data_IF_297841296169
#
_entry.id   IF_297841296169
#
_cell.length_a   1.000
_cell.length_b   1.000
_cell.length_c   1.000
_cell.angle_alpha   90.00
_cell.angle_beta   90.00
_cell.angle_gamma   90.00
#
_symmetry.space_group_name_H-M   'P 1'
#
loop_
_entity.id
_entity.type
_entity.pdbx_description
1 polymer ?
#
# COMPACT_ATOMS: atom_id res chain seq x y z
N UNK A 1 -7.97 8.77 28.09
CA UNK A 1 -8.45 10.43 28.05
C UNK A 1 -7.19 11.02 28.31
N UNK A 2 -7.12 11.74 27.00
CA UNK A 2 -6.01 12.39 26.35
C UNK A 2 -5.94 13.22 27.56
N UNK A 3 -4.26 13.63 27.89
CA UNK A 3 -4.18 15.03 29.19
C UNK A 3 -3.87 16.07 28.10
N UNK A 4 -3.97 16.91 28.19
CA UNK A 4 -4.14 18.13 27.30
C UNK A 4 -3.07 18.59 27.63
N UNK A 5 -1.94 18.86 26.81
CA UNK A 5 -0.52 19.56 26.48
C UNK A 5 -0.40 20.75 27.17
N UNK A 6 -1.50 21.09 27.53
CA UNK A 6 -1.64 22.82 28.81
C UNK A 6 -1.13 21.98 29.87
N UNK A 7 -0.55 20.77 30.57
CA UNK A 7 0.29 20.72 31.40
C UNK A 7 1.70 20.69 31.34
N UNK A 8 2.17 20.63 30.47
CA UNK A 8 4.07 20.04 30.10
C UNK A 8 4.48 21.65 30.67
N UNK A 9 5.29 20.99 31.76
CA UNK A 9 6.27 22.41 31.82
C UNK A 9 7.21 22.23 31.46
N UNK A 10 8.06 23.62 30.10
CA UNK A 10 8.82 23.23 28.95
C UNK A 10 10.10 24.41 29.86
N UNK A 11 10.44 24.70 29.40
CA UNK A 11 12.05 25.45 29.30
C UNK A 11 12.97 25.31 27.65
N UNK A 12 13.02 27.02 27.80
CA UNK A 12 14.33 27.19 26.45
C UNK A 12 15.54 26.90 26.46
N UNK A 13 16.15 25.66 25.67
CA UNK A 13 17.50 25.16 25.68
C UNK A 13 18.03 26.08 24.53
N UNK A 14 19.70 25.77 24.46
CA UNK A 14 20.55 26.00 23.17
C UNK A 14 20.06 24.81 22.47
N UNK A 15 20.26 24.69 21.22
CA UNK A 15 20.26 23.76 20.65
C UNK A 15 21.20 22.62 20.34
N UNK A 16 22.47 22.97 20.61
CA UNK A 16 23.63 22.97 20.88
C UNK A 16 23.79 21.91 22.22
N UNK A 17 23.04 21.99 22.94
CA UNK A 17 22.87 21.10 24.29
C UNK A 17 21.51 19.93 23.78
N UNK A 18 21.21 20.09 22.48
CA UNK A 18 20.12 18.99 22.30
C UNK A 18 20.79 17.59 21.50
N UNK A 19 20.60 17.00 21.62
CA UNK A 19 21.37 15.03 21.22
C UNK A 19 20.29 15.19 20.38
N UNK A 20 20.95 15.03 18.74
CA UNK A 20 20.03 14.62 17.37
C UNK A 20 20.18 13.39 16.95
N UNK A 21 20.37 12.83 17.77
CA UNK A 21 20.11 10.93 17.34
C UNK A 21 18.91 10.53 17.13
N UNK A 22 18.00 11.10 16.97
CA UNK A 22 15.95 11.08 16.84
C UNK A 22 16.05 11.62 15.77
N UNK A 23 17.31 12.32 14.49
CA UNK A 23 16.98 12.63 13.02
C UNK A 23 17.12 11.26 12.46
N UNK A 24 15.41 11.03 11.80
CA UNK A 24 14.84 9.55 10.96
C UNK A 24 15.11 10.17 9.60
N UNK A 25 15.97 11.27 9.26
CA UNK A 25 15.88 11.29 7.63
C UNK A 25 14.63 11.89 6.99
N UNK A 26 14.65 12.48 5.86
CA UNK A 26 13.68 12.94 5.27
C UNK A 26 12.26 12.56 5.43
N UNK A 27 11.47 13.13 6.31
CA UNK A 27 10.06 13.20 5.91
C UNK A 27 9.24 13.35 4.42
N UNK A 28 8.30 12.44 4.24
CA UNK A 28 7.81 13.03 2.78
C UNK A 28 6.31 13.93 3.03
N UNK A 29 5.94 14.07 4.39
CA UNK A 29 5.23 15.04 4.70
C UNK A 29 5.16 15.79 5.68
N UNK A 30 6.27 16.62 5.71
CA UNK A 30 6.50 17.46 7.04
C UNK A 30 5.94 19.04 6.79
N UNK A 31 4.99 19.43 7.85
CA UNK A 31 4.83 20.75 7.96
C UNK A 31 5.88 21.85 7.70
N UNK A 32 5.94 22.90 6.64
CA UNK A 32 6.31 23.67 6.20
C UNK A 32 7.29 24.02 6.91
N UNK A 33 6.80 24.56 8.72
CA UNK A 33 7.50 24.91 9.58
C UNK A 33 7.29 24.50 11.20
N UNK A 34 8.23 23.44 11.35
CA UNK A 34 7.71 23.11 12.98
C UNK A 34 8.42 23.87 13.61
N UNK A 35 7.62 24.52 14.95
CA UNK A 35 9.01 24.97 16.12
C UNK A 35 9.90 23.39 16.53
N UNK A 36 10.81 23.83 17.19
CA UNK A 36 12.29 23.33 17.81
C UNK A 36 11.53 22.98 18.56
N UNK A 37 11.27 21.63 19.02
CA UNK A 37 10.99 20.87 20.05
C UNK A 37 11.97 19.50 20.41
N UNK A 38 12.39 19.57 22.13
CA UNK A 38 12.78 18.51 22.34
C UNK A 38 12.20 17.98 23.73
N UNK A 39 12.53 16.96 23.66
CA UNK A 39 12.05 15.68 24.92
C UNK A 39 13.44 15.19 25.40
N UNK A 40 13.20 15.72 27.17
CA UNK A 40 14.25 15.05 27.66
C UNK A 40 16.27 15.40 27.54
N UNK A 41 16.05 16.43 26.66
CA UNK A 41 17.06 16.74 25.79
C UNK A 41 17.30 16.17 24.52
N UNK A 42 16.46 15.05 24.29
CA UNK A 42 16.37 14.71 22.66
C UNK A 42 15.57 15.74 21.45
N UNK A 43 16.22 16.43 20.83
CA UNK A 43 15.82 16.87 19.63
C UNK A 43 14.35 15.89 18.87
N UNK A 44 13.48 16.45 18.58
CA UNK A 44 12.30 15.81 18.51
C UNK A 44 12.00 16.52 16.54
N UNK A 45 12.06 17.80 17.16
CA UNK A 45 11.87 18.89 15.49
C UNK A 45 12.98 19.96 15.64
N UNK A 46 12.79 20.44 13.92
CA UNK A 46 13.39 21.50 14.40
C UNK A 46 15.14 21.31 13.88
N UNK A 47 15.44 20.00 13.50
CA UNK A 47 17.06 19.12 12.80
C UNK A 47 17.67 19.78 11.71
N UNK A 48 16.93 20.58 11.21
CA UNK A 48 17.14 21.72 9.83
C UNK A 48 17.76 23.02 10.49
N UNK A 49 17.59 23.44 11.78
CA UNK A 49 18.09 24.80 12.64
C UNK A 49 19.42 24.47 12.67
N UNK A 50 19.99 25.67 12.26
CA UNK A 50 21.57 25.73 12.95
C UNK A 50 21.62 26.66 14.13
N UNK A 51 22.92 26.85 14.80
CA UNK A 51 23.13 27.04 16.03
C UNK A 51 23.29 28.61 15.73
N UNK A 52 23.03 29.76 16.52
CA UNK A 52 22.18 29.42 17.99
C UNK A 52 20.83 29.97 17.80
N UNK A 53 20.23 28.78 18.39
CA UNK A 53 18.86 28.46 18.36
C UNK A 53 18.28 28.16 19.61
N UNK A 54 16.81 28.50 20.17
CA UNK A 54 16.44 28.05 21.39
C UNK A 54 15.07 27.08 20.91
N UNK A 55 15.50 26.22 21.98
CA UNK A 55 14.72 24.84 21.51
C UNK A 55 13.43 24.68 22.74
N UNK A 56 12.09 24.46 22.40
CA UNK A 56 11.56 24.35 23.53
C UNK A 56 11.55 22.85 24.04
N UNK A 57 12.14 22.66 25.31
CA UNK A 57 12.42 21.18 26.12
C UNK A 57 11.35 21.17 26.90
N UNK A 58 10.95 19.57 26.96
CA UNK A 58 10.01 19.04 28.24
C UNK A 58 10.87 18.52 28.99
N UNK A 59 11.53 18.72 29.75
CA UNK A 59 12.60 17.70 30.42
C UNK A 59 11.98 16.58 31.32
N UNK A 60 10.91 16.21 31.89
CA UNK A 60 10.40 15.81 32.47
C UNK A 60 8.98 14.93 31.96
N UNK A 61 8.87 15.29 30.80
CA UNK A 61 7.61 14.20 29.91
C UNK A 61 7.54 12.70 30.54
N UNK A 62 6.55 12.30 31.08
CA UNK A 62 6.05 11.10 30.51
C UNK A 62 6.11 10.49 29.48
N UNK A 63 6.66 8.88 29.18
CA UNK A 63 6.51 8.55 27.90
C UNK A 63 5.26 9.11 27.04
N UNK A 64 3.99 8.50 27.58
CA UNK A 64 2.89 9.06 27.50
C UNK A 64 2.29 10.31 26.44
N UNK A 65 3.07 11.65 27.53
CA UNK A 65 3.11 12.99 27.58
C UNK A 65 3.87 12.69 26.08
N UNK A 66 5.17 12.31 25.65
CA UNK A 66 5.98 12.39 24.75
C UNK A 66 5.02 11.63 23.49
N UNK A 67 4.56 10.44 23.79
CA UNK A 67 3.74 10.67 22.25
C UNK A 67 2.79 11.32 21.87
N UNK A 68 1.93 11.87 23.11
CA UNK A 68 0.70 12.99 22.37
C UNK A 68 1.77 13.95 21.80
N UNK A 69 2.76 14.66 22.61
CA UNK A 69 3.53 15.73 21.89
C UNK A 69 4.12 15.49 20.42
N UNK A 70 4.70 14.45 20.49
CA UNK A 70 5.27 13.72 19.24
C UNK A 70 3.57 13.61 17.98
N UNK A 71 3.27 13.07 18.44
CA UNK A 71 1.30 12.78 17.11
C UNK A 71 1.48 14.07 16.94
N UNK A 72 1.17 15.14 18.13
CA UNK A 72 0.80 16.38 17.73
C UNK A 72 1.66 17.21 16.36
N UNK A 73 2.94 16.73 16.76
CA UNK A 73 3.98 17.51 16.04
C UNK A 73 3.77 16.95 14.43
N UNK A 74 4.00 15.50 14.06
CA UNK A 74 3.35 14.86 13.36
C UNK A 74 2.52 13.73 12.68
N UNK A 75 1.26 14.27 12.77
CA UNK A 75 0.20 13.16 12.50
C UNK A 75 -0.16 12.72 11.33
N UNK A 76 0.90 12.60 10.49
CA UNK A 76 0.82 12.02 9.20
C UNK A 76 2.48 10.99 9.16
N UNK A 77 2.58 10.38 9.85
CA UNK A 77 3.53 9.81 9.62
C UNK A 77 3.53 8.73 9.12
N UNK A 78 4.01 8.23 7.71
CA UNK A 78 3.89 6.47 7.12
C UNK A 78 4.22 5.59 8.71
N UNK A 79 3.91 4.25 7.96
CA UNK A 79 4.26 3.10 8.99
C UNK A 79 5.96 2.85 8.54
N UNK A 80 7.01 3.11 7.40
CA UNK A 80 8.30 2.84 7.36
C UNK A 80 9.28 4.04 8.38
N UNK A 81 8.44 5.21 8.35
CA UNK A 81 8.96 6.89 9.13
C UNK A 81 8.80 5.69 10.70
N UNK A 82 7.75 5.78 11.35
CA UNK A 82 7.59 5.21 12.52
C UNK A 82 8.47 3.91 12.94
N UNK A 83 8.69 3.05 12.07
CA UNK A 83 9.23 2.01 12.02
C UNK A 83 10.95 2.79 12.78
N UNK A 84 11.15 3.40 11.52
CA UNK A 84 12.53 3.91 11.93
C UNK A 84 12.73 4.68 13.03
N UNK A 85 11.74 5.65 13.69
CA UNK A 85 12.04 6.19 15.04
C UNK A 85 11.85 5.10 15.90
N UNK A 86 10.54 4.19 16.21
CA UNK A 86 10.60 3.43 17.49
C UNK A 86 11.77 2.89 17.47
N UNK A 87 12.91 2.16 16.21
CA UNK A 87 14.14 1.59 17.01
C UNK A 87 14.69 2.16 17.17
N UNK A 88 14.87 3.66 17.41
CA UNK A 88 16.08 4.59 17.71
C UNK A 88 16.69 4.62 19.14
N UNK A 89 17.77 4.44 19.56
CA UNK A 89 18.40 4.42 21.07
C UNK A 89 17.31 5.33 22.19
N UNK A 90 16.70 5.28 23.17
CA UNK A 90 16.39 5.64 24.00
C UNK A 90 15.33 6.06 23.75
N UNK A 91 14.78 5.68 22.63
CA UNK A 91 13.33 6.25 22.07
C UNK A 91 11.85 6.17 23.17
N UNK A 92 11.82 4.42 23.79
CA UNK A 92 11.24 4.06 24.61
C UNK A 92 11.21 5.02 25.47
N UNK A 93 12.40 5.85 26.55
CA UNK A 93 12.23 5.99 27.71
C UNK A 93 12.01 7.25 27.61
N UNK A 94 11.28 8.10 26.53
CA UNK A 94 10.75 9.34 26.32
C UNK A 94 9.26 9.05 25.00
N UNK A 95 8.93 8.36 24.55
CA UNK A 95 8.32 8.39 23.69
C UNK A 95 7.23 6.84 24.07
N UNK A 96 6.31 6.81 24.37
CA UNK A 96 5.23 5.13 24.79
C UNK A 96 5.35 5.22 22.99
N UNK A 97 5.86 3.77 22.35
CA UNK A 97 6.11 3.48 21.14
C UNK A 97 4.22 2.59 21.18
N UNK A 98 3.93 2.28 21.88
CA UNK A 98 2.60 1.24 22.01
C UNK A 98 1.66 2.36 21.78
N UNK A 99 1.70 3.42 22.70
CA UNK A 99 0.83 4.70 22.32
C UNK A 99 0.40 5.66 21.32
N UNK A 100 1.92 5.52 20.72
CA UNK A 100 2.32 5.82 19.71
C UNK A 100 1.98 5.19 18.20
N UNK A 101 1.71 4.33 18.31
CA UNK A 101 0.93 3.46 16.94
C UNK A 101 -0.55 3.36 16.88
N UNK A 102 -0.66 3.60 18.47
CA UNK A 102 -2.40 3.96 18.20
C UNK A 102 -2.92 4.68 17.88
N UNK A 103 -1.92 5.87 18.26
CA UNK A 103 -2.42 7.00 17.45
C UNK A 103 -2.33 7.01 15.89
N UNK A 104 -1.61 6.66 15.59
CA UNK A 104 -1.14 6.21 14.03
C UNK A 104 -2.54 5.28 13.52
N UNK A 105 -3.37 4.76 14.46
CA UNK A 105 -3.93 3.76 13.70
C UNK A 105 -3.60 2.01 13.54
N UNK A 106 -2.35 2.15 13.94
CA UNK A 106 -1.38 1.10 13.44
C UNK A 106 -1.47 0.33 14.76
N UNK A 107 -2.00 -0.88 14.37
CA UNK A 107 -2.43 -2.31 15.50
C UNK A 107 -1.25 -3.35 15.61
N UNK A 108 0.00 -3.00 16.63
CA UNK A 108 0.50 -3.71 16.97
C UNK A 108 0.58 -5.06 16.95
N UNK A 109 1.27 -6.21 16.30
CA UNK A 109 0.93 -7.72 16.41
C UNK A 109 2.26 -8.42 15.79
N UNK A 110 2.23 -9.62 15.85
CA UNK A 110 3.84 -10.23 15.57
C UNK A 110 3.76 -10.09 14.01
N UNK A 111 2.84 -10.13 13.50
CA UNK A 111 3.06 -9.79 11.91
C UNK A 111 3.93 -8.33 11.74
N UNK A 112 3.27 -7.33 12.55
CA UNK A 112 4.15 -5.83 12.00
C UNK A 112 5.27 -5.84 12.53
N UNK A 113 5.37 -6.30 14.02
CA UNK A 113 6.73 -7.12 14.80
C UNK A 113 7.81 -7.53 13.54
N UNK A 114 7.69 -8.14 12.78
CA UNK A 114 8.02 -9.35 11.99
C UNK A 114 8.64 -8.22 10.34
N UNK A 115 7.33 -8.03 9.97
CA UNK A 115 7.37 -7.06 9.31
C UNK A 115 8.15 -5.78 9.70
N UNK A 116 8.16 -4.77 10.45
CA UNK A 116 9.15 -4.02 10.49
C UNK A 116 10.23 -4.14 10.90
N UNK A 117 10.91 -5.62 11.58
CA UNK A 117 12.49 -6.09 11.05
C UNK A 117 13.22 -5.91 9.63
N UNK A 118 11.96 -6.70 9.11
CA UNK A 118 12.33 -6.52 7.89
C UNK A 118 12.72 -5.49 7.02
N UNK A 119 11.79 -4.63 7.36
CA UNK A 119 11.85 -2.86 6.88
C UNK A 119 13.16 -2.34 6.76
N UNK A 120 13.22 -2.80 7.81
CA UNK A 120 14.71 -1.65 8.16
C UNK A 120 15.81 -2.46 7.66
N UNK A 121 15.42 -3.70 7.09
CA UNK A 121 17.52 -4.43 6.03
C UNK A 121 17.07 -4.18 4.89
N UNK A 122 15.61 -3.40 4.16
CA UNK A 122 15.25 -3.54 2.58
C UNK A 122 15.77 -2.06 2.11
N UNK A 123 16.39 -1.99 1.04
CA UNK A 123 16.85 -0.71 0.43
C UNK A 123 16.62 0.79 0.82
N UNK A 124 16.89 1.22 1.21
CA UNK A 124 16.22 2.85 1.49
C UNK A 124 15.48 3.24 0.49
N UNK A 125 15.55 3.29 -1.15
CA UNK A 125 14.79 3.19 -1.86
C UNK A 125 12.75 2.95 -1.94
N UNK A 126 13.12 1.57 -1.09
CA UNK A 126 12.11 0.45 -0.93
C UNK A 126 11.12 0.90 -0.20
N UNK A 127 11.98 1.56 1.03
CA UNK A 127 11.05 2.22 1.95
C UNK A 127 10.51 3.55 1.64
N UNK A 128 11.36 4.39 1.11
CA UNK A 128 11.14 5.21 0.26
C UNK A 128 9.74 5.69 -0.21
N UNK A 129 9.73 4.36 -1.38
CA UNK A 129 8.48 4.39 -2.37
C UNK A 129 7.34 3.89 -1.61
N UNK A 130 7.58 2.81 0.05
CA UNK A 130 6.24 2.06 0.30
C UNK A 130 6.00 3.81 1.29
N UNK A 131 6.69 4.67 1.84
CA UNK A 131 6.14 5.48 2.50
C UNK A 131 5.61 6.78 1.39
N UNK A 132 5.61 7.39 0.56
CA UNK A 132 5.38 8.03 -0.58
C UNK A 132 4.19 7.42 -1.25
N UNK A 133 4.24 6.27 -1.22
CA UNK A 133 3.01 5.51 -2.17
C UNK A 133 1.49 5.07 -0.80
N UNK A 134 1.99 5.19 0.17
CA UNK A 134 1.19 4.76 1.66
C UNK A 134 0.42 3.72 1.97
N UNK A 135 1.70 2.78 1.09
CA UNK A 135 1.66 1.20 1.36
C UNK A 135 1.79 0.86 2.50
N UNK A 136 0.66 -0.08 3.28
CA UNK A 136 0.08 -0.36 4.54
C UNK A 136 1.33 -1.38 4.98
N UNK A 137 1.64 -1.52 5.95
CA UNK A 137 2.26 -2.51 6.75
C UNK A 137 1.73 -3.94 6.29
N UNK A 138 0.37 -4.22 6.13
CA UNK A 138 -1.00 -5.39 6.03
C UNK A 138 0.05 -5.67 4.63
N UNK A 139 -0.07 -5.04 3.65
CA UNK A 139 -0.13 -5.00 2.10
C UNK A 139 1.21 -5.66 1.96
N UNK A 140 2.19 -5.82 2.61
CA UNK A 140 3.53 -6.86 2.26
C UNK A 140 3.56 -7.43 3.17
N UNK A 141 2.77 -7.84 4.21
CA UNK A 141 2.91 -9.15 5.12
C UNK A 141 3.34 -10.53 4.12
N UNK A 142 2.98 -10.71 3.14
CA UNK A 142 2.87 -12.32 2.26
C UNK A 142 4.50 -12.12 1.94
N UNK A 143 5.26 -11.21 1.87
CA UNK A 143 7.11 -11.22 2.17
C UNK A 143 7.31 -11.82 2.95
N UNK A 144 6.97 -12.32 3.86
CA UNK A 144 7.64 -12.64 5.25
C UNK A 144 7.48 -14.03 5.20
N UNK A 145 6.83 -14.77 4.31
CA UNK A 145 7.54 -16.16 3.98
C UNK A 145 8.41 -16.30 3.13
N UNK A 146 9.28 -15.51 2.62
CA UNK A 146 10.22 -15.03 1.36
C UNK A 146 11.56 -15.21 2.40
N UNK A 147 13.04 -15.71 1.60
CA UNK A 147 13.96 -15.22 1.98
C UNK A 147 14.07 -13.81 2.59
N UNK A 148 14.77 -13.03 2.51
CA UNK A 148 15.52 -11.33 2.50
C UNK A 148 15.73 -11.25 1.43
N UNK A 149 16.46 -11.98 0.86
CA UNK A 149 17.49 -11.07 -0.21
C UNK A 149 16.50 -11.35 -1.68
N UNK A 150 15.80 -12.49 -1.54
CA UNK A 150 14.55 -12.42 -2.72
C UNK A 150 13.58 -11.49 -1.61
N UNK A 151 12.70 -11.02 -0.83
CA UNK A 151 12.49 -9.90 -0.83
C UNK A 151 12.95 -8.54 -1.50
N UNK A 152 14.27 -8.37 -1.40
CA UNK A 152 15.04 -7.31 -1.47
C UNK A 152 14.72 -7.24 -2.76
N UNK A 153 15.31 -8.37 -3.67
CA UNK A 153 15.28 -7.88 -5.27
C UNK A 153 13.57 -8.01 -5.75
N UNK A 154 13.03 -8.65 -5.45
CA UNK A 154 11.65 -8.68 -5.49
C UNK A 154 11.10 -7.17 -5.64
N UNK A 155 11.17 -6.42 -4.35
CA UNK A 155 10.93 -4.96 -4.19
C UNK A 155 11.40 -4.40 -4.75
N UNK A 156 13.14 -4.16 -4.87
CA UNK A 156 13.66 -3.36 -6.04
C UNK A 156 13.21 -3.36 -7.07
N UNK A 157 12.75 -4.70 -7.85
CA UNK A 157 12.07 -5.07 -9.41
C UNK A 157 11.07 -3.96 -9.40
N UNK A 158 10.00 -4.07 -8.46
CA UNK A 158 8.99 -3.60 -8.00
C UNK A 158 9.23 -2.12 -8.49
N UNK A 159 10.07 -1.89 -7.38
CA UNK A 159 9.95 -0.42 -7.03
C UNK A 159 10.44 0.72 -8.46
N UNK A 160 11.54 -0.34 -9.11
CA UNK A 160 11.72 0.32 -10.36
C UNK A 160 10.92 0.34 -12.02
N UNK A 161 10.21 -0.18 -11.83
CA UNK A 161 9.27 -0.01 -12.46
C UNK A 161 8.34 1.03 -11.90
N UNK A 162 7.99 1.68 -11.10
CA UNK A 162 7.18 2.82 -10.60
C UNK A 162 5.50 2.39 -10.71
N UNK A 163 5.07 1.81 -10.31
CA UNK A 163 3.44 1.60 -10.72
C UNK A 163 2.98 1.94 -9.71
N UNK A 164 1.30 2.47 -10.42
CA UNK A 164 0.71 3.07 -8.87
C UNK A 164 0.38 1.90 -7.51
N UNK A 165 -0.09 2.91 -6.30
CA UNK A 165 -0.55 1.81 -4.83
C UNK A 165 -1.31 0.65 -5.76
N UNK A 166 -2.03 0.76 -6.43
CA UNK A 166 -2.77 -0.71 -6.55
C UNK A 166 -2.17 -1.32 -7.31
N UNK A 167 -1.96 -1.25 -8.38
CA UNK A 167 -0.92 -1.78 -9.10
C UNK A 167 0.11 -2.70 -8.51
N UNK A 168 0.83 -1.64 -7.75
CA UNK A 168 1.99 -2.43 -6.59
C UNK A 168 1.85 -3.54 -5.99
N UNK A 169 0.79 -3.26 -5.06
CA UNK A 169 0.33 -4.49 -4.16
C UNK A 169 -0.59 -5.49 -4.85
N UNK A 170 -0.94 -5.64 -6.53
CA UNK A 170 -1.19 -7.01 -7.23
C UNK A 170 -0.17 -7.09 -7.77
N UNK A 171 1.05 -6.63 -7.86
CA UNK A 171 1.87 -7.34 -8.52
C UNK A 171 2.78 -8.59 -7.56
N UNK A 172 3.00 -7.37 -6.61
CA UNK A 172 3.58 -7.92 -5.38
C UNK A 172 3.00 -9.45 -4.67
N UNK A 173 1.61 -8.96 -4.80
CA UNK A 173 1.21 -10.33 -4.48
C UNK A 173 1.18 -11.38 -5.33
N UNK A 174 0.84 -11.51 -6.70
CA UNK A 174 0.92 -12.84 -7.43
C UNK A 174 2.55 -12.97 -7.71
N UNK A 175 3.55 -12.10 -7.61
CA UNK A 175 4.94 -12.24 -7.59
C UNK A 175 5.60 -13.26 -6.52
N UNK A 176 4.81 -12.56 -5.59
CA UNK A 176 5.04 -13.33 -4.30
C UNK A 176 5.03 -15.02 -4.23
N UNK A 177 3.46 -15.23 -4.56
CA UNK A 177 2.88 -16.13 -4.77
C UNK A 177 3.65 -17.48 -5.71
N UNK A 178 4.00 -16.71 -6.38
CA UNK A 178 5.05 -17.15 -7.96
C UNK A 178 6.39 -17.85 -7.14
N UNK A 179 6.78 -17.03 -6.54
CA UNK A 179 8.11 -17.61 -6.02
C UNK A 179 7.71 -18.44 -4.92
N UNK A 180 6.64 -18.39 -4.26
CA UNK A 180 6.27 -19.32 -3.54
C UNK A 180 6.30 -20.99 -3.86
N UNK A 181 5.73 -20.85 -4.83
CA UNK A 181 4.85 -22.29 -5.68
C UNK A 181 6.40 -22.54 -6.73
N UNK A 182 7.68 -21.68 -6.92
CA UNK A 182 8.71 -22.56 -6.80
C UNK A 182 9.30 -21.86 -8.24
N UNK A 183 8.43 -20.76 -8.78
CA UNK A 183 8.85 -20.12 -10.33
C UNK A 183 10.36 -19.16 -9.60
N UNK A 184 11.28 -20.02 -10.35
CA UNK A 184 12.52 -18.81 -10.24
C UNK A 184 12.29 -17.28 -10.62
N UNK A 185 13.81 -16.40 -9.95
CA UNK A 185 13.47 -14.90 -9.89
C UNK A 185 13.73 -14.50 -11.08
N UNK A 186 14.69 -14.98 -11.72
CA UNK A 186 14.80 -14.34 -13.51
C UNK A 186 13.75 -14.92 -14.50
N UNK A 187 12.87 -15.95 -14.30
CA UNK A 187 11.76 -15.96 -14.83
C UNK A 187 10.62 -14.95 -14.47
N UNK A 188 10.51 -14.63 -13.21
CA UNK A 188 9.94 -13.35 -12.69
C UNK A 188 10.09 -12.24 -13.92
N UNK A 189 11.46 -11.90 -13.43
CA UNK A 189 11.76 -10.89 -13.93
C UNK A 189 11.39 -10.86 -15.56
N UNK A 190 11.54 -11.54 -16.33
CA UNK A 190 10.87 -11.85 -17.85
C UNK A 190 9.89 -11.24 -17.55
N UNK A 191 8.66 -11.87 -16.92
CA UNK A 191 7.62 -11.55 -16.60
C UNK A 191 6.77 -10.05 -16.67
N UNK A 192 7.59 -9.91 -15.53
CA UNK A 192 7.85 -7.93 -15.20
C UNK A 192 7.98 -7.12 -15.90
N UNK A 193 9.10 -7.50 -16.99
CA UNK A 193 9.50 -6.90 -17.93
C UNK A 193 8.36 -6.43 -19.49
N UNK A 194 7.50 -7.44 -19.05
CA UNK A 194 6.07 -7.59 -20.80
C UNK A 194 5.72 -6.79 -20.58
N UNK A 195 4.98 -6.27 -21.69
CA UNK A 195 4.29 -5.07 -21.94
C UNK A 195 2.89 -4.86 -21.15
N UNK A 196 2.18 -6.11 -20.63
CA UNK A 196 1.16 -6.38 -19.48
C UNK A 196 1.44 -7.17 -18.65
N UNK A 197 2.54 -6.65 -17.82
CA UNK A 197 3.19 -7.36 -16.91
C UNK A 197 1.78 -7.96 -15.80
N UNK A 198 0.60 -7.30 -15.57
CA UNK A 198 -0.10 -7.95 -14.28
C UNK A 198 -1.04 -9.25 -15.19
N UNK A 199 -1.54 -8.84 -16.27
CA UNK A 199 -2.38 -10.04 -17.40
C UNK A 199 -0.85 -11.12 -17.40
N UNK A 200 -0.03 -10.97 -17.35
CA UNK A 200 0.76 -12.33 -17.76
C UNK A 200 1.33 -12.88 -16.58
N UNK A 201 1.70 -11.93 -15.18
CA UNK A 201 1.42 -12.50 -13.60
C UNK A 201 0.40 -13.44 -13.52
N UNK A 202 -0.80 -13.11 -13.79
CA UNK A 202 -1.97 -13.74 -14.04
C UNK A 202 -2.15 -14.93 -14.56
N UNK A 203 -1.90 -14.77 -15.87
CA UNK A 203 -1.81 -16.10 -16.64
C UNK A 203 -1.12 -17.54 -16.07
N UNK A 204 0.31 -16.53 -15.52
CA UNK A 204 1.54 -17.40 -15.47
C UNK A 204 0.93 -18.03 -13.80
N UNK A 205 -0.06 -17.48 -12.83
CA UNK A 205 -0.32 -17.66 -11.70
C UNK A 205 -1.53 -18.75 -11.90
N UNK A 206 -2.52 -18.16 -12.46
CA UNK A 206 -4.28 -18.87 -12.89
C UNK A 206 -4.24 -19.32 -14.25
N UNK A 207 -3.17 -20.27 -14.62
CA UNK A 207 -3.33 -20.38 -16.07
C UNK A 207 -4.72 -21.10 -16.83
N UNK A 208 -5.27 -22.36 -16.13
CA UNK A 208 -6.71 -22.88 -16.26
C UNK A 208 -7.76 -21.66 -16.25
N UNK A 209 -8.01 -20.53 -15.40
CA UNK A 209 -8.94 -19.58 -14.72
C UNK A 209 -8.49 -18.44 -16.12
N UNK A 210 -7.54 -17.96 -16.57
CA UNK A 210 -6.95 -16.87 -17.61
C UNK A 210 -7.28 -17.77 -18.65
N UNK A 211 -7.31 -19.28 -19.65
CA UNK A 211 -7.71 -19.79 -20.57
C UNK A 211 -8.97 -19.81 -20.56
N UNK A 212 -10.28 -20.03 -19.24
CA UNK A 212 -11.42 -20.07 -19.47
C UNK A 212 -11.83 -18.15 -19.64
N UNK A 213 -10.95 -17.45 -19.09
CA UNK A 213 -12.28 -16.13 -19.43
C UNK A 213 -11.47 -15.45 -20.27
N UNK A 214 -10.46 -16.03 -21.27
CA UNK A 214 -10.43 -15.56 -22.88
C UNK A 214 -11.21 -16.44 -23.66
N UNK A 215 -11.35 -17.70 -23.43
CA UNK A 215 -12.57 -18.75 -24.55
C UNK A 215 -14.16 -18.10 -23.89
N UNK A 216 -14.50 -17.17 -22.58
CA UNK A 216 -15.74 -16.71 -22.53
C UNK A 216 -15.56 -15.02 -23.09
N UNK A 217 -14.46 -14.55 -22.99
CA UNK A 217 -14.48 -13.19 -23.43
C UNK A 217 -14.61 -12.92 -24.81
N UNK A 218 -14.37 -14.04 -25.86
CA UNK A 218 -14.07 -14.48 -27.04
C UNK A 218 -15.47 -14.74 -27.56
N UNK A 219 -16.03 -16.01 -27.00
CA UNK A 219 -17.44 -16.04 -27.17
C UNK A 219 -18.41 -14.91 -27.05
N UNK A 220 -18.05 -14.04 -26.54
CA UNK A 220 -18.83 -13.15 -26.13
C UNK A 220 -18.99 -11.65 -27.06
N UNK A 221 -17.65 -11.50 -27.35
CA UNK A 221 -17.51 -10.73 -28.43
C UNK A 221 -18.02 -11.18 -29.96
N UNK A 222 -18.20 -12.24 -30.19
CA UNK A 222 -19.03 -12.96 -31.46
C UNK A 222 -20.55 -12.57 -31.48
N UNK A 223 -21.06 -12.14 -30.08
CA UNK A 223 -22.29 -12.11 -30.58
C UNK A 223 -22.93 -10.79 -30.81
N UNK A 224 -24.21 -10.82 -31.60
CA UNK A 224 -24.65 -9.35 -32.08
C UNK A 224 -24.92 -8.81 -31.42
N UNK A 225 -24.09 -7.87 -30.48
CA UNK A 225 -24.68 -6.99 -29.39
C UNK A 225 -26.07 -5.73 -30.34
N UNK A 226 -27.05 -5.50 -29.38
CA UNK A 226 -27.59 -4.32 -30.07
C UNK A 226 -27.09 -2.66 -30.27
N UNK A 227 -27.26 -2.12 -31.07
CA UNK A 227 -26.54 -0.75 -31.35
C UNK A 227 -26.74 0.11 -30.11
N UNK A 228 -25.51 0.50 -29.20
CA UNK A 228 -25.60 1.10 -28.58
C UNK A 228 -25.72 0.55 -27.25
N UNK A 229 -25.51 -0.37 -26.87
CA UNK A 229 -24.90 -1.50 -26.17
C UNK A 229 -23.20 -2.04 -25.94
N UNK A 230 -22.61 -1.79 -24.32
CA UNK A 230 -21.10 -2.02 -24.20
C UNK A 230 -21.70 -3.42 -23.56
N UNK A 231 -21.01 -3.94 -23.76
CA UNK A 231 -20.85 -5.96 -23.44
C UNK A 231 -19.49 -5.72 -22.86
N UNK A 232 -19.53 -6.24 -21.71
CA UNK A 232 -18.27 -6.72 -21.20
C UNK A 232 -17.94 -8.09 -20.38
N UNK A 233 -17.03 -9.07 -20.98
CA UNK A 233 -16.92 -9.93 -19.68
C UNK A 233 -16.25 -9.15 -18.48
N UNK A 234 -16.79 -9.78 -17.73
CA UNK A 234 -16.31 -9.54 -15.98
C UNK A 234 -16.25 -10.72 -15.05
N UNK A 235 -15.46 -10.78 -14.16
CA UNK A 235 -14.89 -11.76 -12.96
C UNK A 235 -15.51 -11.22 -11.66
N UNK A 236 -16.67 -11.41 -11.20
CA UNK A 236 -16.87 -11.35 -9.52
C UNK A 236 -16.53 -12.57 -8.74
N UNK A 237 -15.46 -12.55 -8.12
CA UNK A 237 -14.94 -13.34 -7.37
C UNK A 237 -14.60 -15.05 -8.26
N UNK A 238 -15.27 -16.07 -7.87
CA UNK A 238 -15.51 -17.29 -8.85
C UNK A 238 -16.37 -17.23 -9.65
N UNK A 239 -17.25 -16.14 -10.23
CA UNK A 239 -18.48 -16.06 -10.85
C UNK A 239 -17.53 -15.16 -12.15
N UNK A 240 -17.82 -16.51 -13.57
CA UNK A 240 -18.10 -15.14 -14.59
C UNK A 240 -19.17 -14.61 -15.12
N UNK A 241 -19.39 -14.29 -15.81
CA UNK A 241 -20.33 -13.19 -15.77
C UNK A 241 -20.29 -11.85 -17.09
N UNK A 242 -21.07 -11.25 -17.48
CA UNK A 242 -21.26 -10.26 -18.40
C UNK A 242 -21.79 -9.08 -17.70
N UNK A 243 -21.20 -7.89 -17.98
CA UNK A 243 -21.66 -6.68 -17.91
C UNK A 243 -21.98 -6.13 -19.14
N UNK A 244 -23.44 -5.30 -18.93
CA UNK A 244 -24.06 -4.93 -19.95
C UNK A 244 -24.38 -3.52 -19.58
N UNK A 245 -24.05 -2.73 -20.30
CA UNK A 245 -24.12 -1.11 -20.07
C UNK A 245 -24.83 -0.81 -21.44
N UNK A 246 -26.27 -0.17 -21.43
CA UNK A 246 -26.68 0.97 -22.06
C UNK A 246 -27.10 2.30 -21.91
N UNK A 247 -27.39 2.96 -22.61
CA UNK A 247 -28.51 4.69 -22.69
C UNK A 247 -29.41 4.37 -23.22
N UNK A 248 -30.54 5.13 -22.63
CA UNK A 248 -31.89 4.85 -23.39
C UNK A 248 -32.47 6.34 -23.64
N UNK A 249 -33.19 7.33 -24.49
CA UNK A 249 -33.31 8.51 -24.38
C UNK A 249 -35.20 7.93 -24.42
N UNK A 250 -36.10 7.07 -24.49
CA UNK A 250 -37.69 6.97 -23.88
C UNK A 250 -37.58 5.32 -24.41
N UNK A 251 -38.82 5.18 -23.86
CA UNK A 251 -39.49 3.83 -23.84
C UNK A 251 -39.74 2.80 -24.91
N UNK A 252 -39.38 3.35 -26.75
CA UNK A 252 -39.82 2.72 -27.49
C UNK A 252 -37.93 2.24 -28.03
N UNK A 253 -36.81 3.41 -27.44
CA UNK A 253 -35.25 2.63 -27.94
C UNK A 253 -35.24 1.75 -26.40
N UNK A 254 -35.87 1.55 -25.42
CA UNK A 254 -35.53 0.69 -24.02
C UNK A 254 -36.56 -1.05 -25.09
N UNK A 255 -37.58 -0.66 -25.23
CA UNK A 255 -37.93 -2.02 -26.05
C UNK A 255 -37.26 -2.57 -27.48
N UNK A 256 -36.49 -1.88 -27.94
CA UNK A 256 -35.71 -2.58 -28.93
C UNK A 256 -34.39 -2.85 -28.25
N UNK A 257 -34.06 -1.91 -27.62
CA UNK A 257 -32.83 -3.01 -26.49
C UNK A 257 -32.85 -4.23 -26.00
N UNK A 258 -34.20 -4.24 -25.35
CA UNK A 258 -34.51 -5.58 -24.51
C UNK A 258 -34.91 -6.53 -25.93
N UNK A 259 -35.58 -6.22 -26.96
CA UNK A 259 -35.47 -7.32 -27.81
C UNK A 259 -34.25 -8.09 -28.31
N UNK A 260 -33.10 -6.71 -28.80
CA UNK A 260 -32.02 -7.09 -29.43
C UNK A 260 -31.64 -7.79 -28.23
N UNK A 261 -31.47 -8.05 -27.05
CA UNK A 261 -30.74 -8.79 -25.68
C UNK A 261 -31.60 -9.85 -25.88
N UNK A 262 -32.81 -10.41 -25.61
CA UNK A 262 -33.62 -11.50 -25.72
C UNK A 262 -33.13 -12.24 -27.07
N UNK A 263 -32.69 -11.83 -28.22
CA UNK A 263 -32.14 -12.63 -29.20
C UNK A 263 -30.74 -12.89 -29.11
N UNK A 264 -29.59 -11.88 -28.39
CA UNK A 264 -28.13 -12.36 -28.01
C UNK A 264 -28.39 -13.61 -26.76
N UNK A 265 -29.10 -13.84 -26.07
CA UNK A 265 -29.44 -13.99 -24.77
C UNK A 265 -29.86 -16.18 -25.42
N UNK A 266 -30.57 -15.77 -26.77
CA UNK A 266 -30.66 -17.06 -27.58
C UNK A 266 -29.74 -17.83 -28.38
N UNK A 267 -28.90 -16.72 -28.83
CA UNK A 267 -27.50 -16.71 -29.60
C UNK A 267 -26.55 -17.71 -28.35
N UNK A 268 -26.25 -17.26 -27.27
CA UNK A 268 -25.39 -17.37 -26.34
C UNK A 268 -25.86 -18.91 -25.44
N UNK A 269 -27.50 -19.21 -25.56
CA UNK A 269 -27.37 -20.19 -25.05
C UNK A 269 -27.28 -21.60 -26.12
N UNK A 270 -27.27 -20.92 -27.10
CA UNK A 270 -27.46 -22.16 -28.48
C UNK A 270 -25.91 -22.63 -28.18
N UNK A 271 -24.84 -21.35 -28.08
CA UNK A 271 -23.11 -21.39 -28.46
C UNK A 271 -22.61 -22.42 -27.06
N UNK A 272 -23.18 -22.03 -26.10
CA UNK A 272 -22.95 -22.63 -24.75
C UNK A 272 -23.77 -24.08 -24.56
N UNK A 273 -24.59 -24.49 -25.43
CA UNK A 273 -24.66 -25.94 -25.71
C UNK A 273 -24.46 -26.85 -26.68
N UNK A 274 -24.11 -26.37 -27.55
CA UNK A 274 -23.17 -26.44 -28.71
C UNK A 274 -21.43 -26.53 -27.95
N UNK A 275 -21.08 -26.35 -27.42
CA UNK A 275 -19.80 -26.41 -26.80
C UNK A 275 -19.79 -26.03 -25.18
N UNK A 276 -19.85 -27.49 -24.47
CA UNK A 276 -20.32 -27.35 -22.85
C UNK A 276 -18.59 -27.59 -22.40
N UNK A 277 -17.72 -26.80 -22.94
CA UNK A 277 -16.20 -26.92 -22.15
C UNK A 277 -16.07 -24.86 -21.68
N UNK A 278 -17.12 -24.50 -22.46
CA UNK A 278 -17.50 -23.21 -22.14
C UNK A 278 -17.97 -22.96 -20.86
#
# INVERSE_FOLDING_TARGET
MAMPLQDLNFEFIDISKCQRSWNFGPLHKLPEKLPAWALGGFLISGFDLKEPHLVQNVPKATPAQGAELFYSLYPKLSWPELVRLIHRPDFETQIDPALLLTKYEIKRDERFDRTSQFLLLWPAEVQDYISEKEIRAFDVTILDSLPLDTQKDLLTLLVNLKPSKSLFCQMLELSAELLLMGTAMQELVDVLNAPKTLEELRKKRFPRTTEKDLAFKNSTVTLNWPKGTAAQAVRKGDLQGLEIKFFVKDALELEKILTGLQTVASDWKQKNEADPAL
#
